data_IF_142876597353
#
_entry.id   IF_142876597353
#
_cell.length_a   1.000
_cell.length_b   1.000
_cell.length_c   1.000
_cell.angle_alpha   90.00
_cell.angle_beta   90.00
_cell.angle_gamma   90.00
#
_symmetry.space_group_name_H-M   'P 1'
#
loop_
_entity.id
_entity.type
_entity.pdbx_description
1 polymer ?
#
# COMPACT_ATOMS: atom_id res chain seq x y z
N UNK A 1 24.92 23.39 -31.25
CA UNK A 1 24.43 24.44 -30.79
C UNK A 1 24.08 24.13 -29.15
N UNK A 2 25.21 25.01 -28.41
CA UNK A 2 25.15 24.76 -27.03
C UNK A 2 24.08 25.00 -26.24
N UNK A 3 23.46 24.42 -25.34
CA UNK A 3 22.12 24.73 -24.56
C UNK A 3 22.13 25.26 -23.40
N UNK A 4 21.63 26.37 -23.24
CA UNK A 4 21.89 27.26 -22.41
C UNK A 4 21.34 26.45 -20.94
N UNK A 5 22.09 26.32 -20.01
CA UNK A 5 21.47 25.92 -18.67
C UNK A 5 20.65 26.97 -17.81
N UNK A 6 19.55 27.43 -17.74
CA UNK A 6 18.61 28.07 -17.55
C UNK A 6 18.44 27.86 -16.07
N UNK A 7 18.63 26.76 -15.39
CA UNK A 7 18.35 26.06 -13.93
C UNK A 7 19.40 27.28 -12.99
N UNK A 8 18.99 28.59 -12.61
CA UNK A 8 19.48 29.47 -11.87
C UNK A 8 19.10 28.97 -10.13
N UNK A 9 20.03 29.00 -9.36
CA UNK A 9 20.25 28.40 -7.74
C UNK A 9 19.17 29.16 -7.50
N UNK A 10 18.42 30.22 -7.70
CA UNK A 10 17.22 31.20 -7.14
C UNK A 10 16.03 30.08 -7.87
N UNK A 11 15.75 30.31 -9.17
CA UNK A 11 14.74 28.75 -9.60
C UNK A 11 14.42 28.01 -8.85
N UNK A 12 15.72 27.15 -8.65
CA UNK A 12 15.47 25.63 -7.91
C UNK A 12 15.07 26.10 -6.84
N UNK A 13 15.53 27.04 -6.13
CA UNK A 13 15.28 27.31 -4.58
C UNK A 13 13.54 28.13 -4.56
N UNK A 14 13.52 28.65 -5.80
CA UNK A 14 11.79 28.95 -5.45
C UNK A 14 11.34 27.81 -5.94
N UNK A 15 11.33 26.54 -6.57
CA UNK A 15 10.74 25.30 -6.79
C UNK A 15 10.36 24.88 -5.69
N UNK A 16 11.58 24.65 -5.15
CA UNK A 16 12.16 24.13 -3.74
C UNK A 16 10.59 24.47 -2.93
N UNK A 17 10.41 25.55 -2.26
CA UNK A 17 9.86 26.14 -1.27
C UNK A 17 8.26 25.95 -1.63
N UNK A 18 8.19 25.87 -3.10
CA UNK A 18 6.60 26.05 -3.73
C UNK A 18 6.12 24.62 -3.39
N UNK A 19 7.06 23.25 -3.61
CA UNK A 19 6.39 22.06 -3.60
C UNK A 19 6.79 21.66 -2.13
N UNK A 20 7.34 22.22 -1.37
CA UNK A 20 7.52 21.76 0.23
C UNK A 20 6.11 22.36 0.77
N UNK A 21 5.59 23.65 0.42
CA UNK A 21 4.77 24.30 0.95
C UNK A 21 3.67 23.10 0.87
N UNK A 22 3.15 22.68 -0.66
CA UNK A 22 2.16 21.61 -1.23
C UNK A 22 2.18 20.60 -0.33
N UNK A 23 3.54 20.28 -0.42
CA UNK A 23 3.41 18.63 0.26
C UNK A 23 3.28 19.12 1.80
N UNK A 24 3.29 20.28 2.84
CA UNK A 24 2.42 20.43 4.06
C UNK A 24 1.20 20.23 3.83
N UNK A 25 0.60 19.97 3.24
CA UNK A 25 -0.92 20.11 3.01
C UNK A 25 -1.37 18.25 2.97
N UNK A 26 -0.87 17.40 2.49
CA UNK A 26 -0.46 16.51 2.73
C UNK A 26 -0.18 15.47 4.03
N UNK A 27 1.18 16.09 5.04
CA UNK A 27 1.38 15.67 6.07
C UNK A 27 0.09 15.78 7.11
N UNK A 28 -0.06 14.80 7.83
CA UNK A 28 -1.29 14.32 8.05
C UNK A 28 -1.76 15.64 8.88
N UNK A 29 -3.33 15.78 8.94
CA UNK A 29 -3.52 16.81 10.00
C UNK A 29 -3.26 16.47 11.88
N UNK A 30 -2.16 18.05 12.29
CA UNK A 30 -1.73 17.78 13.62
C UNK A 30 -3.00 17.82 14.80
N UNK A 31 -3.43 16.62 15.15
CA UNK A 31 -4.23 16.12 15.91
C UNK A 31 -5.33 15.39 15.71
N UNK A 32 -5.52 14.80 14.31
CA UNK A 32 -6.25 14.18 14.13
C UNK A 32 -5.78 12.79 14.67
N UNK A 33 -6.53 12.22 15.74
CA UNK A 33 -5.98 10.98 16.37
C UNK A 33 -6.23 10.02 15.24
N UNK A 34 -5.55 9.14 14.65
CA UNK A 34 -5.75 7.88 13.60
C UNK A 34 -6.38 7.01 14.88
N UNK A 35 -7.80 6.92 14.34
CA UNK A 35 -8.12 5.71 14.78
C UNK A 35 -8.40 4.84 13.41
N UNK A 36 -8.38 3.15 13.89
CA UNK A 36 -8.16 1.83 12.81
C UNK A 36 -9.56 2.32 12.46
N UNK A 37 -9.75 2.36 10.81
CA UNK A 37 -10.95 2.61 10.26
C UNK A 37 -11.69 0.95 10.74
N UNK A 38 -13.05 0.65 11.20
CA UNK A 38 -13.33 -0.15 10.89
C UNK A 38 -13.93 -0.82 9.30
N UNK A 39 -13.22 -2.51 9.40
CA UNK A 39 -13.16 -2.70 7.80
C UNK A 39 -14.71 -2.45 6.93
N UNK A 40 -15.05 -1.81 6.04
CA UNK A 40 -16.19 -1.51 5.03
C UNK A 40 -17.05 -2.93 5.13
N UNK A 41 -16.54 -4.25 5.46
CA UNK A 41 -17.28 -5.35 5.31
C UNK A 41 -16.64 -6.40 6.33
N UNK A 42 -17.64 -6.86 6.72
CA UNK A 42 -17.26 -8.27 7.56
C UNK A 42 -17.02 -9.29 6.51
N UNK A 43 -15.80 -9.81 6.73
CA UNK A 43 -14.98 -10.78 5.90
C UNK A 43 -15.31 -11.74 7.11
N UNK A 44 -16.35 -13.42 6.82
CA UNK A 44 -16.06 -14.24 7.58
C UNK A 44 -14.30 -15.12 7.71
N UNK A 45 -14.13 -15.03 8.52
CA UNK A 45 -13.00 -16.29 8.44
C UNK A 45 -13.36 -17.50 8.00
N UNK A 46 -13.14 -17.79 7.48
CA UNK A 46 -13.06 -18.80 6.32
C UNK A 46 -12.44 -19.91 6.76
N UNK A 47 -12.81 -21.13 7.40
CA UNK A 47 -11.17 -21.88 7.44
C UNK A 47 -11.45 -22.70 6.73
N UNK A 48 -10.03 -22.80 5.86
CA UNK A 48 -10.10 -23.26 4.73
C UNK A 48 -9.82 -25.05 4.59
N UNK A 49 -9.85 -25.49 6.00
CA UNK A 49 -9.72 -26.51 6.64
C UNK A 49 -10.98 -27.13 6.29
N UNK A 50 -11.87 -26.41 6.34
CA UNK A 50 -13.43 -26.69 6.85
C UNK A 50 -14.04 -27.27 5.36
N UNK A 51 -13.35 -26.36 3.86
CA UNK A 51 -14.03 -26.41 3.05
C UNK A 51 -13.81 -27.65 2.24
N UNK A 52 -15.33 -28.48 1.64
CA UNK A 52 -15.08 -29.98 0.56
C UNK A 52 -14.42 -29.12 -0.35
N UNK A 53 -12.74 -29.68 -1.32
CA UNK A 53 -12.28 -29.45 -2.13
C UNK A 53 -13.34 -30.13 -3.32
N UNK A 54 -14.23 -30.48 -3.35
CA UNK A 54 -15.05 -30.82 -4.47
C UNK A 54 -16.68 -29.96 -4.62
N UNK A 55 -16.81 -29.26 -3.54
CA UNK A 55 -17.55 -27.74 -3.86
C UNK A 55 -16.92 -27.07 -4.64
N UNK A 56 -17.42 -25.79 -5.35
CA UNK A 56 -16.71 -25.05 -5.73
C UNK A 56 -17.99 -24.04 -4.66
N UNK A 57 -16.39 -22.99 -4.14
CA UNK A 57 -16.68 -21.59 -3.68
C UNK A 57 -17.71 -20.68 -4.64
N UNK A 58 -18.62 -20.23 -3.47
CA UNK A 58 -19.16 -18.81 -4.25
C UNK A 58 -18.02 -17.97 -4.80
N UNK A 59 -18.75 -17.36 -5.95
CA UNK A 59 -17.79 -16.06 -6.71
C UNK A 59 -17.71 -15.37 -6.01
N UNK A 60 -18.73 -14.45 -5.04
CA UNK A 60 -18.65 -13.40 -4.14
C UNK A 60 -17.28 -13.68 -3.07
N UNK A 61 -16.59 -15.06 -2.91
CA UNK A 61 -16.12 -15.44 -2.08
C UNK A 61 -14.49 -15.14 -2.56
N UNK A 62 -14.81 -16.10 -3.62
CA UNK A 62 -13.39 -16.20 -4.77
C UNK A 62 -12.93 -14.48 -5.17
N UNK A 63 -14.01 -13.88 -5.11
CA UNK A 63 -14.06 -12.25 -6.03
C UNK A 63 -13.17 -11.78 -4.50
N UNK A 64 -13.29 -12.01 -3.22
CA UNK A 64 -12.82 -11.28 -1.65
C UNK A 64 -11.07 -11.83 -1.57
N UNK A 65 -10.58 -12.99 -1.93
CA UNK A 65 -9.51 -13.61 -1.76
C UNK A 65 -8.42 -13.57 -2.84
N UNK A 66 -8.73 -12.42 -3.89
CA UNK A 66 -7.87 -12.43 -4.82
C UNK A 66 -6.57 -11.34 -4.38
N UNK A 67 -5.49 -12.59 -4.16
CA UNK A 67 -4.31 -11.71 -4.17
C UNK A 67 -3.90 -10.73 -5.26
N UNK A 68 -3.33 -9.82 -4.70
CA UNK A 68 -2.83 -8.39 -5.35
C UNK A 68 -1.23 -9.28 -6.47
N UNK A 69 -0.89 -8.70 -7.53
CA UNK A 69 0.06 -9.61 -8.33
C UNK A 69 1.59 -8.76 -7.21
N UNK A 70 0.84 -7.69 -6.79
CA UNK A 70 2.16 -6.83 -6.21
C UNK A 70 2.12 -6.74 -4.66
N UNK A 71 1.19 -7.53 -3.83
CA UNK A 71 1.34 -8.08 -2.25
C UNK A 71 2.24 -9.18 -2.54
N UNK A 72 3.97 -8.16 -1.23
CA UNK A 72 4.97 -9.22 -0.88
C UNK A 72 4.99 -9.52 0.75
N UNK A 73 3.65 -10.00 0.94
CA UNK A 73 3.12 -9.75 2.26
C UNK A 73 2.17 -11.01 2.95
N UNK A 74 3.12 -12.20 3.02
CA UNK A 74 1.88 -13.72 3.13
C UNK A 74 2.25 -13.98 4.51
N UNK A 75 1.81 -13.04 5.67
CA UNK A 75 1.40 -13.46 6.83
C UNK A 75 2.24 -13.37 8.09
N UNK A 76 2.16 -14.06 9.10
CA UNK A 76 2.71 -13.88 10.22
C UNK A 76 4.21 -13.24 11.03
N UNK A 77 4.87 -13.16 9.99
CA UNK A 77 5.76 -12.21 10.41
C UNK A 77 6.88 -11.97 9.04
N UNK A 78 6.35 -11.57 8.26
CA UNK A 78 6.95 -11.34 6.70
C UNK A 78 7.88 -10.12 6.83
N UNK A 79 8.64 -10.43 6.42
CA UNK A 79 9.44 -9.02 5.03
C UNK A 79 10.50 -9.81 4.47
N UNK A 80 10.43 -11.37 4.24
CA UNK A 80 11.45 -11.71 3.47
C UNK A 80 11.96 -12.54 4.40
N UNK A 81 11.88 -13.29 5.32
CA UNK A 81 12.77 -14.54 5.98
C UNK A 81 13.05 -15.68 5.24
N UNK A 82 14.08 -15.18 4.56
CA UNK A 82 15.31 -16.56 4.02
C UNK A 82 15.86 -17.28 4.99
N UNK A 83 15.96 -18.21 5.29
CA UNK A 83 16.74 -19.45 5.47
C UNK A 83 16.78 -20.40 5.34
N UNK A 84 17.08 -20.94 3.75
CA UNK A 84 18.17 -22.18 3.78
C UNK A 84 17.35 -23.52 4.34
N UNK A 85 16.70 -24.21 2.93
CA UNK A 85 16.94 -25.56 2.89
C UNK A 85 16.23 -26.62 1.91
N UNK A 86 16.22 -26.86 0.61
CA UNK A 86 16.50 -27.98 0.75
C UNK A 86 16.80 -28.36 -0.43
#
# INVERSE_FOLDING_TARGET
>A
MEQDNLNSKTYLSSIKVQVMESLRAIQHAPGVQMQEVPPDFYVPDFDEDELDPDERVDQHTQDKQVHRDDEYYEGDNDNDHDDGGH
#
